data_IF_056721526159
#
_entry.id   IF_056721526159
#
_cell.length_a   1.000
_cell.length_b   1.000
_cell.length_c   1.000
_cell.angle_alpha   90.00
_cell.angle_beta   90.00
_cell.angle_gamma   90.00
#
_symmetry.space_group_name_H-M   'P 1'
#
loop_
_entity.id
_entity.type
_entity.pdbx_description
1 polymer ?
#
# COMPACT_ATOMS: atom_id res chain seq x y z
N UNK A 1 3.69 -8.24 7.18
CA UNK A 1 2.64 -7.01 7.74
C UNK A 1 2.58 -7.26 9.40
N UNK A 2 1.75 -8.78 9.62
CA UNK A 2 1.20 -9.06 10.66
C UNK A 2 1.94 -8.45 12.19
N UNK A 3 2.96 -8.67 11.99
CA UNK A 3 3.86 -8.24 12.97
C UNK A 3 3.97 -7.27 13.32
N UNK A 4 4.45 -6.23 12.03
CA UNK A 4 4.40 -4.66 12.31
C UNK A 4 2.73 -4.12 12.56
N UNK A 5 1.71 -4.49 12.37
CA UNK A 5 0.58 -4.27 12.38
C UNK A 5 0.08 -4.64 13.71
N UNK A 6 0.85 -5.87 14.51
CA UNK A 6 0.54 -6.34 16.05
C UNK A 6 1.71 -5.09 16.96
N UNK A 7 2.54 -5.10 16.08
CA UNK A 7 3.28 -3.63 16.95
C UNK A 7 2.74 -2.46 17.25
N UNK A 8 2.14 -2.14 15.83
CA UNK A 8 1.59 -0.65 15.70
C UNK A 8 0.32 -1.13 16.83
N UNK A 9 -0.79 -1.97 16.92
CA UNK A 9 -1.89 -1.94 17.71
C UNK A 9 -1.60 -2.23 19.22
N UNK A 10 -0.52 -2.37 19.15
CA UNK A 10 -0.37 -2.66 21.05
C UNK A 10 0.74 -1.27 21.69
N UNK A 11 1.03 -0.30 20.71
CA UNK A 11 2.09 1.00 21.29
C UNK A 11 0.45 1.85 21.77
N UNK A 12 1.38 2.83 22.78
CA UNK A 12 0.66 3.74 23.49
C UNK A 12 0.31 4.24 22.22
N UNK A 13 1.04 4.98 21.52
CA UNK A 13 0.18 5.99 20.37
C UNK A 13 -0.56 5.39 19.81
N UNK A 14 -1.11 4.71 19.31
CA UNK A 14 -1.95 4.20 18.61
C UNK A 14 -3.00 3.74 19.25
N UNK A 15 -3.07 3.52 20.78
CA UNK A 15 -4.12 3.31 21.29
C UNK A 15 -4.47 4.40 22.35
N UNK A 16 -4.23 5.82 22.27
CA UNK A 16 -4.61 6.74 22.48
C UNK A 16 -5.13 7.22 21.52
N UNK A 17 -4.24 7.29 20.14
CA UNK A 17 -5.45 7.79 18.76
C UNK A 17 -6.70 7.19 18.63
N UNK A 18 -6.32 5.77 18.88
CA UNK A 18 -7.74 4.66 18.24
C UNK A 18 -8.68 5.19 19.40
N UNK A 19 -8.63 5.60 20.98
CA UNK A 19 -9.83 5.96 21.77
C UNK A 19 -10.55 7.29 21.51
N UNK A 20 -9.81 8.18 20.82
CA UNK A 20 -10.62 9.27 19.90
C UNK A 20 -10.88 9.31 18.78
N UNK A 21 -10.47 8.31 17.62
CA UNK A 21 -11.03 7.70 16.39
C UNK A 21 -11.60 6.75 16.37
N UNK A 22 -12.69 6.35 16.98
CA UNK A 22 -13.72 5.28 17.36
C UNK A 22 -13.96 4.48 16.13
N UNK A 23 -13.99 5.56 15.40
CA UNK A 23 -14.73 5.34 13.61
C UNK A 23 -13.95 4.86 12.47
N UNK A 24 -12.66 5.23 12.81
CA UNK A 24 -11.33 5.19 11.93
C UNK A 24 -11.25 3.66 11.71
N UNK A 25 -10.95 3.21 10.35
CA UNK A 25 -10.54 1.80 9.93
C UNK A 25 -9.18 2.06 9.05
N UNK A 26 -8.59 0.78 9.38
CA UNK A 26 -7.19 0.51 8.11
C UNK A 26 -7.67 0.50 6.97
N UNK A 27 -7.30 1.74 6.06
CA UNK A 27 -7.63 1.49 4.75
C UNK A 27 -6.79 0.67 3.79
N UNK A 28 -5.34 1.07 4.08
CA UNK A 28 -4.13 0.74 3.04
C UNK A 28 -3.55 0.00 3.89
N UNK A 29 -2.04 -0.70 3.51
CA UNK A 29 -0.85 -0.28 4.28
C UNK A 29 -0.17 -0.99 2.99
N UNK A 30 1.09 -0.13 3.41
CA UNK A 30 2.14 0.92 2.35
C UNK A 30 3.34 -0.13 2.75
N UNK A 31 4.23 -0.16 1.71
CA UNK A 31 5.84 -0.68 1.98
C UNK A 31 6.53 -0.02 0.90
N UNK A 32 7.40 1.24 0.73
CA UNK A 32 8.44 1.91 0.15
C UNK A 32 9.56 1.67 0.68
N UNK A 33 10.66 1.04 -0.28
CA UNK A 33 11.96 0.96 0.14
C UNK A 33 11.89 0.04 1.61
N UNK A 34 11.43 -0.71 2.04
CA UNK A 34 11.42 -1.17 3.35
C UNK A 34 10.61 -0.79 4.50
N UNK A 35 10.27 0.52 4.42
CA UNK A 35 9.69 1.44 4.87
C UNK A 35 7.93 0.94 5.07
N UNK A 36 7.50 0.61 6.53
CA UNK A 36 6.32 0.38 6.62
C UNK A 36 5.52 1.30 7.40
N UNK A 37 4.24 1.59 6.42
CA UNK A 37 2.98 2.84 6.55
C UNK A 37 1.81 1.79 6.90
N UNK A 38 1.04 2.52 7.85
CA UNK A 38 -0.18 1.71 7.86
C UNK A 38 -1.23 3.06 7.94
N UNK A 39 -2.27 3.04 6.94
CA UNK A 39 -3.43 4.11 7.22
C UNK A 39 -4.89 4.05 6.94
N UNK A 40 -5.04 4.67 8.33
CA UNK A 40 -6.31 4.51 8.78
C UNK A 40 -7.34 5.57 8.21
N UNK A 41 -7.98 5.68 7.65
CA UNK A 41 -9.83 6.52 7.05
C UNK A 41 -10.12 6.92 8.30
N UNK A 42 -10.08 8.43 8.77
CA UNK A 42 -10.99 8.88 9.42
C UNK A 42 -12.25 9.69 9.23
N UNK A 43 -13.34 9.97 9.53
CA UNK A 43 -14.91 10.27 9.19
C UNK A 43 -14.96 11.47 8.85
N UNK A 44 -13.87 12.25 8.84
CA UNK A 44 -14.03 13.94 8.44
C UNK A 44 -12.76 14.13 7.03
N UNK A 45 -13.35 12.82 6.17
CA UNK A 45 -11.90 12.81 4.80
C UNK A 45 -10.98 13.22 5.27
N UNK A 46 -10.72 12.74 6.17
CA UNK A 46 -8.77 12.60 6.44
C UNK A 46 -8.20 11.30 7.00
N UNK A 47 -7.11 11.57 6.59
CA UNK A 47 -6.33 9.69 6.79
C UNK A 47 -5.22 10.31 8.19
N UNK A 48 -5.03 9.08 8.91
CA UNK A 48 -3.88 9.20 9.87
C UNK A 48 -2.87 8.09 9.49
N UNK A 49 -1.76 8.48 9.02
CA UNK A 49 -0.72 7.36 8.83
C UNK A 49 0.52 6.64 9.40
N UNK A 50 0.28 5.79 10.01
CA UNK A 50 1.28 5.41 11.00
C UNK A 50 2.93 4.80 10.26
N UNK A 51 3.93 5.52 10.36
CA UNK A 51 4.92 4.72 9.92
C UNK A 51 5.45 3.82 10.99
N UNK A 52 5.94 2.91 10.87
CA UNK A 52 6.24 1.49 11.90
C UNK A 52 7.72 1.03 11.25
N UNK A 53 8.48 2.12 11.63
CA UNK A 53 10.03 1.82 11.29
C UNK A 53 11.03 2.21 12.17
N UNK A 54 11.80 1.61 12.65
CA UNK A 54 12.37 1.42 14.46
C UNK A 54 11.54 2.20 15.56
N UNK A 55 11.85 3.30 15.20
CA UNK A 55 9.99 4.07 15.99
C UNK A 55 8.89 4.45 15.43
N UNK A 56 7.73 4.04 16.19
CA UNK A 56 6.23 4.48 15.14
C UNK A 56 5.83 5.90 15.14
N UNK A 57 6.48 6.54 14.72
CA UNK A 57 5.66 8.12 14.27
C UNK A 57 4.17 8.20 13.48
N UNK A 58 3.47 9.57 13.61
CA UNK A 58 2.31 9.72 13.30
C UNK A 58 1.57 10.26 12.56
N UNK A 59 1.64 10.41 11.22
CA UNK A 59 0.99 12.20 10.78
C UNK A 59 -0.29 11.83 10.35
N UNK A 60 -1.32 12.66 11.46
CA UNK A 60 -2.75 12.81 12.02
C UNK A 60 -3.66 13.81 11.30
N UNK A 61 -4.38 13.87 10.53
CA UNK A 61 -4.94 14.41 9.69
C UNK A 61 -5.38 15.00 8.17
N UNK A 62 -4.54 14.00 7.63
CA UNK A 62 -3.59 14.19 6.55
C UNK A 62 -4.89 14.55 5.47
N UNK A 63 -4.94 15.37 4.59
CA UNK A 63 -5.93 15.91 4.10
C UNK A 63 -5.98 14.23 2.77
N UNK A 64 -7.09 13.61 2.13
CA UNK A 64 -6.70 12.51 1.39
C UNK A 64 -7.75 13.26 -0.14
N UNK A 65 -6.39 12.83 -0.80
CA UNK A 65 -7.31 13.07 -2.00
C UNK A 65 -8.06 11.77 -2.85
N UNK A 66 -9.24 11.60 -2.44
CA UNK A 66 -10.02 10.39 -2.61
C UNK A 66 -10.29 9.98 -4.66
N UNK A 67 -10.65 9.21 -4.99
CA UNK A 67 -11.58 8.64 -5.97
C UNK A 67 -12.19 7.92 -5.79
N UNK A 68 -13.40 7.85 -5.13
CA UNK A 68 -14.57 6.93 -4.49
C UNK A 68 -14.71 6.84 -3.44
N UNK A 69 -15.08 5.51 -2.80
CA UNK A 69 -15.48 5.60 -1.33
C UNK A 69 -13.55 4.58 -0.71
N UNK A 70 -13.65 4.69 0.28
CA UNK A 70 -12.63 3.98 0.92
C UNK A 70 -13.00 2.90 2.24
N UNK A 71 -12.75 1.57 1.38
CA UNK A 71 -13.20 0.17 2.41
C UNK A 71 -12.43 -0.12 3.12
N UNK A 72 -12.90 -1.19 4.89
CA UNK A 72 -11.83 -1.63 5.49
C UNK A 72 -10.91 -2.75 5.17
N UNK A 73 -9.78 -2.55 5.47
CA UNK A 73 -8.61 -3.67 5.03
C UNK A 73 -8.52 -4.24 6.07
N UNK A 74 -10.17 -5.45 5.94
CA UNK A 74 -9.94 -6.41 6.67
C UNK A 74 -8.83 -7.42 6.54
N UNK A 75 -7.72 -8.06 7.32
CA UNK A 75 -7.12 -8.80 7.55
C UNK A 75 -6.89 -10.01 7.33
N UNK A 76 -8.24 -10.41 7.97
CA UNK A 76 -8.98 -12.36 7.24
C UNK A 76 -9.06 -12.10 5.60
N UNK A 77 -9.18 -10.82 4.96
CA UNK A 77 -9.70 -11.13 3.86
C UNK A 77 -8.29 -10.72 2.56
N UNK A 78 -6.96 -10.96 3.58
CA UNK A 78 -5.87 -10.73 2.67
C UNK A 78 -5.20 -12.29 2.85
N UNK A 79 -5.44 -13.22 1.77
CA UNK A 79 -4.73 -14.71 1.47
C UNK A 79 -3.51 -14.93 0.79
N UNK A 80 -3.53 -13.50 0.08
CA UNK A 80 -2.21 -13.71 -1.16
C UNK A 80 -1.11 -12.27 -0.32
N UNK A 81 0.43 -13.09 0.03
CA UNK A 81 1.24 -12.21 0.50
C UNK A 81 2.00 -11.28 -0.19
N UNK A 82 2.74 -10.20 0.32
CA UNK A 82 3.43 -9.54 -0.28
C UNK A 82 4.01 -10.19 -1.28
N UNK A 83 4.96 -11.54 -0.70
CA UNK A 83 6.39 -12.06 -1.47
C UNK A 83 5.58 -13.29 -2.34
N UNK A 84 4.24 -13.35 -2.34
CA UNK A 84 3.84 -14.35 -3.33
C UNK A 84 3.39 -13.38 -4.46
N UNK A 85 3.04 -12.43 -4.58
CA UNK A 85 2.64 -11.64 -5.33
C UNK A 85 4.08 -10.83 -6.25
N UNK A 86 4.60 -10.62 -5.30
CA UNK A 86 6.10 -10.52 -6.29
C UNK A 86 6.92 -11.54 -7.08
N UNK A 87 6.37 -12.86 -6.04
CA UNK A 87 6.85 -14.27 -7.42
C UNK A 87 5.67 -14.17 -8.41
N UNK A 88 4.93 -13.63 -8.60
CA UNK A 88 4.16 -13.90 -9.99
C UNK A 88 4.38 -13.01 -10.81
N UNK A 89 5.03 -11.54 -10.68
CA UNK A 89 5.79 -10.69 -11.10
C UNK A 89 7.23 -11.17 -11.56
N UNK A 90 7.94 -11.72 -10.80
CA UNK A 90 9.34 -11.91 -11.21
C UNK A 90 9.33 -13.15 -12.21
N UNK A 91 8.06 -14.14 -11.92
CA UNK A 91 7.92 -15.06 -12.76
C UNK A 91 7.67 -14.30 -14.52
N UNK A 92 6.79 -13.21 -14.63
CA UNK A 92 6.41 -12.81 -15.74
C UNK A 92 7.42 -12.28 -16.23
N UNK A 93 8.41 -11.28 -15.68
CA UNK A 93 9.18 -10.77 -16.32
C UNK A 93 10.85 -10.80 -15.50
N UNK A 94 11.02 -12.28 -16.11
CA UNK A 94 12.24 -12.84 -15.43
C UNK A 94 13.60 -12.13 -15.88
N UNK A 95 13.89 -11.48 -16.92
CA UNK A 95 15.11 -10.51 -17.07
C UNK A 95 15.21 -9.07 -16.88
N UNK A 96 13.94 -8.70 -16.29
CA UNK A 96 13.69 -7.39 -15.63
C UNK A 96 14.65 -7.32 -14.08
N UNK A 97 15.51 -6.73 -13.92
CA UNK A 97 16.04 -5.86 -12.58
C UNK A 97 15.03 -4.64 -11.97
N UNK A 98 14.31 -5.16 -10.89
CA UNK A 98 13.55 -3.91 -10.35
C UNK A 98 14.10 -3.15 -8.97
N UNK A 99 15.06 -1.77 -9.10
CA UNK A 99 16.05 -1.00 -8.42
C UNK A 99 14.49 -0.64 -7.55
N UNK A 100 13.58 -0.13 -7.72
CA UNK A 100 12.60 0.57 -6.30
C UNK A 100 11.08 -0.04 -6.53
N UNK A 101 10.89 -0.08 -4.84
CA UNK A 101 9.25 -0.71 -5.18
C UNK A 101 8.44 0.07 -4.02
N UNK A 102 7.37 0.56 -4.87
CA UNK A 102 5.79 0.78 -3.82
C UNK A 102 4.71 -0.27 -4.34
N UNK A 103 4.69 -0.93 -2.96
CA UNK A 103 3.73 -1.68 -2.64
C UNK A 103 2.66 -1.70 -1.53
N UNK A 104 1.39 -1.24 -2.68
CA UNK A 104 0.39 -0.79 -1.44
C UNK A 104 -0.58 -1.65 -1.35
N UNK A 105 -1.17 -2.31 -0.23
CA UNK A 105 -2.26 -2.65 -0.32
C UNK A 105 -3.14 -2.33 -0.04
N UNK A 106 -5.21 -2.27 -0.92
CA UNK A 106 -5.82 -1.74 -0.75
C UNK A 106 -7.17 -2.34 -1.00
N UNK A 107 -8.15 -1.64 -0.10
CA UNK A 107 -9.69 -1.95 -0.60
C UNK A 107 -10.52 -0.96 -1.08
N UNK A 108 -10.56 -0.46 -2.25
CA UNK A 108 -11.89 0.12 -2.25
C UNK A 108 -12.94 -0.18 -2.81
N UNK A 109 -13.10 -2.07 -3.10
CA UNK A 109 -14.23 -2.26 -3.38
C UNK A 109 -13.89 -4.16 -2.43
N UNK A 110 -12.60 -4.54 -3.26
CA UNK A 110 -11.75 -5.94 -3.02
C UNK A 110 -10.56 -5.63 -2.63
N UNK A 111 -9.75 -6.11 -1.76
CA UNK A 111 -8.56 -5.98 -1.75
C UNK A 111 -7.51 -6.41 -2.61
N UNK A 112 -7.08 -5.52 -3.22
CA UNK A 112 -5.72 -5.73 -4.24
C UNK A 112 -4.39 -5.45 -3.93
N UNK A 113 -3.37 -6.25 -3.89
CA UNK A 113 -1.87 -5.22 -4.42
C UNK A 113 -1.67 -4.42 -5.24
N UNK A 114 -1.47 -3.41 -5.19
CA UNK A 114 -0.77 -2.31 -5.87
C UNK A 114 0.48 -2.22 -6.36
N UNK A 115 0.96 -2.39 -7.28
CA UNK A 115 2.58 -2.43 -7.27
C UNK A 115 3.03 -1.71 -8.01
N UNK A 116 4.08 -1.27 -8.19
CA UNK A 116 4.67 0.26 -8.64
C UNK A 116 6.22 -0.02 -8.25
N UNK A 117 6.70 -0.61 -9.67
CA UNK A 117 8.22 -1.23 -9.77
C UNK A 117 8.50 0.01 -10.70
N UNK A 118 10.43 0.23 -10.67
CA UNK A 118 11.03 0.61 -11.76
C UNK A 118 12.27 -0.41 -11.81
N UNK A 119 12.18 -0.02 -13.32
CA UNK A 119 13.93 -1.16 -13.60
C UNK A 119 15.03 -0.20 -13.33
N UNK A 120 15.95 -0.74 -13.78
CA UNK A 120 17.96 -0.15 -13.90
C UNK A 120 17.15 -0.08 -15.23
N UNK A 121 16.22 -0.33 -16.55
CA UNK A 121 16.18 0.34 -17.77
C UNK A 121 15.03 1.49 -17.90
N UNK A 122 15.14 2.07 -16.49
CA UNK A 122 13.38 3.34 -16.53
C UNK A 122 12.54 2.81 -17.31
N UNK A 123 11.57 1.57 -16.85
CA UNK A 123 10.89 1.58 -17.20
C UNK A 123 9.78 1.67 -16.16
N UNK A 124 8.68 2.08 -16.11
CA UNK A 124 7.65 1.98 -14.78
C UNK A 124 6.88 0.84 -15.13
N UNK A 125 6.54 -0.22 -14.43
CA UNK A 125 5.58 -1.15 -14.10
C UNK A 125 4.94 -0.79 -13.11
N UNK A 126 3.39 -0.95 -13.68
CA UNK A 126 2.33 -0.53 -12.01
C UNK A 126 1.82 -1.68 -12.70
N UNK A 127 1.12 -2.22 -11.86
CA UNK A 127 0.29 -3.96 -11.39
C UNK A 127 -0.04 -4.14 -10.42
N UNK A 128 -1.83 -4.58 -11.47
CA UNK A 128 -2.22 -4.75 -9.96
C UNK A 128 -3.18 -6.13 -9.34
N UNK A 129 -2.79 -6.82 -8.48
CA UNK A 129 -3.16 -8.38 -7.87
C UNK A 129 -4.11 -8.82 -7.28
N UNK A 130 -5.24 -8.99 -7.51
CA UNK A 130 -6.09 -9.78 -6.64
C UNK A 130 -5.62 -10.54 -5.57
N UNK A 131 -6.42 -10.75 -4.30
CA UNK A 131 -5.79 -11.94 -3.39
C UNK A 131 -6.27 -13.09 -3.95
N UNK A 132 -6.43 -13.42 -4.98
CA UNK A 132 -6.27 -14.79 -5.44
C UNK A 132 -5.45 -15.16 -6.15
N UNK A 133 -4.25 -14.16 -6.65
CA UNK A 133 -3.15 -14.09 -7.90
C UNK A 133 -3.20 -13.38 -9.21
N UNK A 134 -4.71 -13.19 -9.14
CA UNK A 134 -4.78 -13.15 -10.61
C UNK A 134 -4.33 -11.66 -11.43
N UNK A 135 -3.94 -10.99 -12.24
CA UNK A 135 -3.15 -9.47 -12.92
C UNK A 135 -4.64 -8.91 -12.89
N UNK A 136 -5.05 -7.74 -12.15
CA UNK A 136 -6.37 -7.15 -12.79
C UNK A 136 -6.25 -6.09 -13.55
N UNK A 137 -4.87 -5.03 -14.04
CA UNK A 137 -4.56 -4.64 -14.84
C UNK A 137 -2.95 -4.31 -14.59
N UNK A 138 -2.28 -4.47 -15.81
CA UNK A 138 -1.14 -3.89 -15.09
C UNK A 138 -0.78 -2.84 -16.51
N UNK A 139 0.17 -2.16 -16.38
CA UNK A 139 1.19 -0.82 -17.26
C UNK A 139 2.10 -0.92 -17.43
N UNK A 140 3.65 -1.46 -18.18
CA UNK A 140 4.91 -1.46 -18.38
C UNK A 140 5.17 -0.66 -19.52
N UNK A 141 5.73 0.52 -19.27
CA UNK A 141 6.31 1.48 -20.02
C UNK A 141 7.45 2.04 -19.87
N UNK A 142 8.14 3.06 -20.51
CA UNK A 142 8.83 4.11 -20.34
C UNK A 142 9.04 5.04 -19.61
N UNK A 143 9.54 5.39 -18.52
CA UNK A 143 9.33 6.41 -17.46
C UNK A 143 9.08 7.76 -18.42
N UNK A 144 10.16 8.14 -19.51
CA UNK A 144 9.55 9.21 -20.28
C UNK A 144 8.19 9.60 -20.83
N UNK A 145 7.69 8.81 -20.96
CA UNK A 145 5.99 8.39 -21.43
C UNK A 145 5.04 9.12 -19.80
N UNK A 146 5.23 9.40 -18.81
CA UNK A 146 4.86 9.88 -17.71
C UNK A 146 5.59 11.41 -17.72
N UNK A 147 6.83 11.36 -18.21
CA UNK A 147 6.99 12.92 -18.17
C UNK A 147 6.57 13.78 -18.80
N UNK A 148 6.35 13.45 -20.18
CA UNK A 148 5.35 14.20 -21.06
C UNK A 148 4.17 14.51 -20.97
N UNK A 149 3.49 14.07 -20.34
CA UNK A 149 1.81 14.03 -19.73
C UNK A 149 2.03 15.25 -18.64
N UNK A 150 3.18 15.20 -17.57
CA UNK A 150 2.76 16.32 -16.62
C UNK A 150 3.83 17.85 -17.26
N UNK A 151 3.70 18.03 -18.60
CA UNK A 151 4.24 19.67 -19.11
C UNK A 151 2.73 19.98 -19.69
#
# INVERSE_FOLDING_TARGET
>A
MLKSYKRLTSSEIFRKWKLKHKDSFMCSFIIMNEKIQFDFYNKNDTMTSFNVDGKISMDENQKIFKKGDLNELKLGDINLTKEKALEIIDKKYPDEKFNRRIIILQNPEKPFWNITLITTSLKLLNIKIDMKGNIISETFEPLTNFMKQAK
#
